data_IF_475285967544
#
_entry.id   IF_475285967544
#
_cell.length_a   1.000
_cell.length_b   1.000
_cell.length_c   1.000
_cell.angle_alpha   90.00
_cell.angle_beta   90.00
_cell.angle_gamma   90.00
#
_symmetry.space_group_name_H-M   'P 1'
#
loop_
_entity.id
_entity.type
_entity.pdbx_description
1 polymer ?
#
# COMPACT_ATOMS: atom_id res chain seq x y z
N UNK A 1 52.07 14.26 8.23
CA UNK A 1 51.35 13.18 8.43
C UNK A 1 49.90 12.86 9.38
N UNK A 2 49.87 13.08 10.63
CA UNK A 2 48.52 12.81 11.44
C UNK A 2 47.45 14.15 11.50
N UNK A 3 47.38 15.04 10.67
CA UNK A 3 46.77 16.21 10.82
C UNK A 3 45.75 16.14 9.55
N UNK A 4 46.40 15.41 8.12
CA UNK A 4 45.30 15.03 6.94
C UNK A 4 44.99 14.34 7.30
N UNK A 5 44.85 13.28 8.04
CA UNK A 5 44.06 11.97 8.34
C UNK A 5 42.82 12.39 8.94
N UNK A 6 42.41 13.26 9.75
CA UNK A 6 41.40 13.82 10.78
C UNK A 6 40.34 14.72 9.87
N UNK A 7 41.24 15.56 8.73
CA UNK A 7 40.23 16.00 7.52
C UNK A 7 39.38 15.33 6.41
N UNK A 8 39.94 14.07 5.91
CA UNK A 8 39.54 13.34 5.38
C UNK A 8 38.73 12.65 6.17
N UNK A 9 38.49 12.28 7.70
CA UNK A 9 37.15 11.66 7.85
C UNK A 9 36.37 12.32 8.68
N UNK A 10 36.38 13.57 8.63
CA UNK A 10 35.39 14.89 8.82
C UNK A 10 34.17 14.95 7.48
N UNK A 11 35.22 14.65 6.36
CA UNK A 11 34.48 14.96 4.85
C UNK A 11 33.83 13.93 4.38
N UNK A 12 33.83 12.64 5.21
CA UNK A 12 33.00 11.63 4.99
C UNK A 12 32.05 11.36 6.06
N UNK A 13 32.21 12.16 7.15
CA UNK A 13 30.73 11.72 7.81
C UNK A 13 29.64 12.95 7.69
N UNK A 14 29.91 13.76 6.63
CA UNK A 14 28.40 14.97 5.90
C UNK A 14 28.08 14.07 4.85
N UNK A 15 27.89 12.60 4.79
CA UNK A 15 26.92 12.14 3.54
C UNK A 15 26.32 11.38 3.62
N UNK A 16 26.05 10.70 5.16
CA UNK A 16 24.60 9.50 5.78
C UNK A 16 24.11 10.42 6.41
N UNK A 17 23.23 11.09 5.91
CA UNK A 17 22.14 12.07 6.65
C UNK A 17 21.12 10.64 5.82
N UNK A 18 20.56 9.91 6.87
CA UNK A 18 19.06 9.05 6.37
C UNK A 18 18.28 10.28 5.27
N UNK A 19 18.18 9.87 4.00
CA UNK A 19 17.10 10.68 3.50
C UNK A 19 16.22 10.71 4.07
N UNK A 20 14.87 11.30 4.82
CA UNK A 20 13.97 11.64 5.31
C UNK A 20 13.11 11.11 4.33
N UNK A 21 12.49 9.79 3.78
CA UNK A 21 11.78 9.79 3.15
C UNK A 21 10.40 11.03 2.90
N UNK A 22 10.89 11.87 2.29
CA UNK A 22 9.86 12.64 1.64
C UNK A 22 9.05 11.97 0.53
N UNK A 23 7.67 12.01 0.99
CA UNK A 23 6.52 11.56 -0.55
C UNK A 23 7.55 12.44 -2.06
N UNK A 24 8.07 11.05 -2.27
CA UNK A 24 8.93 11.24 -3.66
C UNK A 24 8.01 12.58 -4.65
N UNK A 25 8.25 13.07 -4.61
CA UNK A 25 7.35 14.33 -5.75
C UNK A 25 6.78 13.67 -7.07
N UNK A 26 5.26 13.27 -6.68
CA UNK A 26 4.57 13.13 -7.98
C UNK A 26 5.35 13.21 -8.99
N UNK A 27 5.38 14.74 -9.29
CA UNK A 27 5.53 14.93 -10.87
C UNK A 27 7.02 14.57 -11.57
N UNK A 28 7.89 13.78 -10.39
CA UNK A 28 9.17 13.69 -10.72
C UNK A 28 9.39 12.02 -11.76
N UNK A 29 8.31 11.70 -11.37
CA UNK A 29 8.13 10.37 -12.22
C UNK A 29 7.91 9.87 -13.59
N UNK A 30 8.55 9.39 -14.20
CA UNK A 30 8.15 9.32 -15.58
C UNK A 30 7.27 8.45 -16.39
N UNK A 31 6.16 7.72 -15.37
CA UNK A 31 4.63 7.47 -15.64
C UNK A 31 3.78 8.29 -15.11
N UNK A 32 3.89 9.66 -14.79
CA UNK A 32 2.94 10.69 -14.01
C UNK A 32 1.75 10.80 -15.31
N UNK A 33 2.07 11.21 -16.71
CA UNK A 33 1.03 11.14 -17.78
C UNK A 33 0.01 9.60 -17.52
N UNK A 34 0.53 8.86 -17.94
CA UNK A 34 0.22 7.30 -17.76
C UNK A 34 -0.84 7.69 -17.02
N UNK A 35 0.08 7.87 -15.35
CA UNK A 35 -0.92 7.83 -14.09
C UNK A 35 -2.36 8.72 -14.31
N UNK A 36 -2.02 9.96 -14.63
CA UNK A 36 -3.15 10.86 -15.08
C UNK A 36 -3.74 10.23 -16.21
N UNK A 37 -3.84 9.51 -17.29
CA UNK A 37 -4.70 9.11 -18.17
C UNK A 37 -5.63 8.07 -17.56
N UNK A 38 -4.86 7.08 -16.77
CA UNK A 38 -6.01 5.91 -16.16
C UNK A 38 -6.43 6.43 -14.98
N UNK A 39 -6.16 7.36 -14.67
CA UNK A 39 -7.43 8.16 -13.82
C UNK A 39 -8.19 8.71 -14.55
N UNK A 40 -8.33 9.56 -15.51
CA UNK A 40 -9.03 10.43 -16.28
C UNK A 40 -10.21 9.04 -17.03
N UNK A 41 -9.96 8.09 -17.37
CA UNK A 41 -10.65 7.13 -17.94
C UNK A 41 -11.85 6.47 -16.70
N UNK A 42 -10.58 5.45 -15.68
CA UNK A 42 -11.93 5.50 -14.87
C UNK A 42 -12.77 6.86 -13.80
N UNK A 43 -12.79 7.65 -13.81
CA UNK A 43 -13.76 9.32 -13.83
C UNK A 43 -14.76 8.61 -15.23
N UNK A 44 -14.81 8.46 -16.00
CA UNK A 44 -15.93 8.47 -16.85
C UNK A 44 -17.24 7.32 -16.39
N UNK A 45 -18.53 7.57 -16.32
CA UNK A 45 -19.58 6.97 -15.88
C UNK A 45 -19.47 5.57 -16.60
N UNK A 46 -19.55 4.52 -15.95
CA UNK A 46 -19.77 3.55 -16.48
C UNK A 46 -20.81 2.89 -16.92
N UNK A 47 -20.61 2.06 -18.47
CA UNK A 47 -22.31 1.79 -19.28
C UNK A 47 -23.01 1.05 -18.55
N UNK A 48 -22.68 0.33 -18.48
CA UNK A 48 -23.63 -0.85 -17.46
C UNK A 48 -23.44 -0.85 -15.75
N UNK A 49 -24.52 -0.55 -15.24
CA UNK A 49 -24.71 -0.35 -13.81
C UNK A 49 -25.28 -1.61 -13.20
N UNK A 50 -24.20 -2.62 -12.91
CA UNK A 50 -24.69 -3.74 -12.04
C UNK A 50 -24.18 -2.97 -10.53
N UNK A 51 -24.67 -3.16 -10.02
CA UNK A 51 -24.84 -2.37 -8.89
C UNK A 51 -24.14 -2.64 -7.91
N UNK A 52 -22.82 -3.23 -7.94
CA UNK A 52 -21.52 -3.56 -6.67
C UNK A 52 -20.22 -2.43 -6.82
N UNK A 53 -20.01 -2.63 -8.22
CA UNK A 53 -18.32 -2.57 -8.75
C UNK A 53 -18.57 -0.82 -9.07
N UNK A 54 -19.51 -0.45 -9.68
CA UNK A 54 -19.48 0.90 -10.71
C UNK A 54 -18.75 2.27 -9.55
N UNK A 55 -18.23 2.05 -8.55
CA UNK A 55 -18.19 3.21 -7.58
C UNK A 55 -16.87 3.12 -6.87
N UNK A 56 -16.24 2.29 -6.76
CA UNK A 56 -15.16 1.69 -6.23
C UNK A 56 -13.77 2.37 -6.27
N UNK A 57 -13.84 2.58 -7.51
CA UNK A 57 -12.26 3.31 -7.88
C UNK A 57 -12.08 4.63 -8.09
N UNK A 58 -13.61 5.24 -8.23
CA UNK A 58 -13.36 6.78 -8.62
C UNK A 58 -13.10 7.87 -7.55
N UNK A 59 -13.37 7.39 -6.39
CA UNK A 59 -12.02 8.48 -5.27
C UNK A 59 -10.83 8.85 -4.97
N UNK A 60 -9.98 7.03 -5.52
CA UNK A 60 -9.15 6.68 -5.84
C UNK A 60 -8.19 7.33 -7.40
N UNK A 61 -9.21 7.46 -8.15
CA UNK A 61 -8.85 7.59 -9.75
C UNK A 61 -8.20 9.40 -9.21
N UNK A 62 -9.41 9.93 -8.53
CA UNK A 62 -9.74 11.22 -8.30
C UNK A 62 -8.54 11.66 -7.74
N UNK A 63 -8.51 11.25 -6.24
CA UNK A 63 -7.27 11.60 -5.66
C UNK A 63 -5.88 11.61 -6.24
N UNK A 64 -5.83 10.52 -7.36
CA UNK A 64 -4.66 9.86 -8.13
C UNK A 64 -4.29 11.28 -8.98
N UNK A 65 -5.73 11.60 -9.81
CA UNK A 65 -5.67 12.78 -10.98
C UNK A 65 -5.22 14.27 -10.13
N UNK A 66 -5.95 14.73 -9.17
CA UNK A 66 -5.43 15.53 -8.30
C UNK A 66 -3.72 15.69 -7.83
N UNK A 67 -3.30 14.62 -7.68
CA UNK A 67 -1.98 14.64 -7.34
C UNK A 67 -0.93 14.42 -8.05
N UNK A 68 -0.94 13.52 -9.54
CA UNK A 68 -0.38 13.49 -10.24
C UNK A 68 -0.60 14.82 -11.45
N UNK A 69 -1.49 14.72 -11.41
CA UNK A 69 -2.25 15.83 -12.53
C UNK A 69 -2.31 17.28 -12.25
N UNK A 70 -1.57 17.99 -10.86
CA UNK A 70 -1.53 19.16 -9.99
C UNK A 70 -2.51 20.25 -10.33
N UNK A 71 -4.34 19.33 -10.01
CA UNK A 71 -4.99 19.45 -10.28
C UNK A 71 -4.87 21.24 -8.89
N UNK A 72 -5.29 22.30 -9.49
CA UNK A 72 -5.63 24.12 -8.63
C UNK A 72 -6.25 23.20 -7.79
N UNK A 73 -6.18 23.80 -6.70
CA UNK A 73 -7.52 24.01 -5.81
C UNK A 73 -8.73 24.03 -5.71
N UNK A 74 -9.11 24.93 -6.65
CA UNK A 74 -10.36 25.15 -7.10
C UNK A 74 -10.87 24.18 -8.20
N UNK A 75 -10.12 23.53 -8.99
CA UNK A 75 -10.11 22.20 -9.93
C UNK A 75 -10.47 20.96 -9.13
N UNK A 76 -9.48 20.73 -8.30
CA UNK A 76 -10.12 19.54 -7.55
C UNK A 76 -10.95 19.58 -6.84
N UNK A 77 -11.48 20.76 -6.31
CA UNK A 77 -12.45 20.81 -5.39
C UNK A 77 -13.74 20.28 -6.07
N UNK A 78 -13.99 21.18 -7.45
CA UNK A 78 -14.98 21.15 -8.83
C UNK A 78 -15.59 19.80 -9.54
N UNK A 79 -14.05 19.12 -9.74
CA UNK A 79 -13.77 17.62 -9.65
C UNK A 79 -14.73 17.11 -8.82
N UNK A 80 -14.32 17.00 -7.40
CA UNK A 80 -14.92 16.11 -6.50
C UNK A 80 -16.19 16.81 -6.36
N UNK A 81 -16.64 17.64 -6.27
CA UNK A 81 -18.21 18.25 -6.40
C UNK A 81 -19.05 17.66 -7.26
N UNK A 82 -18.50 17.40 -8.58
CA UNK A 82 -19.12 17.18 -9.49
C UNK A 82 -18.94 15.65 -9.87
N UNK A 83 -18.05 14.63 -9.12
CA UNK A 83 -18.54 13.68 -8.90
C UNK A 83 -19.40 13.02 -7.48
N UNK A 84 -19.24 13.94 -6.43
CA UNK A 84 -20.65 14.30 -5.41
C UNK A 84 -22.30 14.20 -5.93
N UNK A 85 -21.74 14.32 -6.98
CA UNK A 85 -23.35 15.02 -7.40
C UNK A 85 -23.66 14.46 -8.29
N UNK A 86 -23.21 13.00 -8.96
CA UNK A 86 -23.53 11.81 -9.52
C UNK A 86 -24.46 11.23 -8.91
N UNK A 87 -25.83 10.64 -9.64
CA UNK A 87 -26.44 10.15 -9.31
C UNK A 87 -26.32 9.12 -8.02
N UNK A 88 -24.91 8.09 -8.24
CA UNK A 88 -24.67 7.64 -7.22
C UNK A 88 -23.12 7.95 -7.08
N UNK A 89 -22.76 8.76 -5.92
CA UNK A 89 -21.19 9.06 -6.21
C UNK A 89 -20.50 7.88 -5.66
N UNK A 90 -19.59 8.12 -6.08
CA UNK A 90 -18.12 7.01 -5.35
C UNK A 90 -18.24 6.83 -4.07
N UNK A 91 -17.77 5.79 -3.49
CA UNK A 91 -17.37 5.53 -2.94
C UNK A 91 -15.93 6.31 -2.11
N UNK A 92 -16.09 6.59 -0.65
CA UNK A 92 -15.00 7.70 -0.12
C UNK A 92 -15.05 9.05 -0.38
N UNK A 93 -15.97 9.70 -1.66
CA UNK A 93 -16.13 10.59 -2.01
C UNK A 93 -15.89 11.76 -1.15
N UNK A 94 -16.96 11.71 -0.33
CA UNK A 94 -16.85 12.79 1.03
C UNK A 94 -15.74 12.52 1.50
N UNK A 95 -14.91 12.14 1.95
CA UNK A 95 -13.69 11.50 2.16
C UNK A 95 -12.73 12.77 1.69
N UNK A 96 -12.76 12.37 0.43
CA UNK A 96 -11.92 13.45 -0.41
C UNK A 96 -12.56 14.81 -0.59
N UNK A 97 -13.57 15.46 -0.64
CA UNK A 97 -13.93 16.19 0.01
C UNK A 97 -14.03 17.31 0.43
N UNK A 98 -14.19 16.41 1.99
CA UNK A 98 -13.51 17.00 3.05
C UNK A 98 -12.51 17.68 2.97
N UNK A 99 -11.63 16.83 2.63
CA UNK A 99 -9.89 17.11 2.41
C UNK A 99 -9.35 18.02 1.84
N UNK A 100 -10.82 17.94 0.71
CA UNK A 100 -10.43 19.48 -0.05
C UNK A 100 -10.66 20.92 0.33
N UNK A 101 -12.13 20.60 1.58
CA UNK A 101 -12.49 21.89 1.31
C UNK A 101 -11.40 22.92 2.50
N UNK A 102 -11.75 24.09 2.01
CA UNK A 102 -11.26 24.69 2.86
C UNK A 102 -11.18 25.30 4.15
N UNK A 103 -10.57 24.97 5.15
CA UNK A 103 -10.74 24.52 6.74
C UNK A 103 -11.77 25.50 7.59
N UNK A 104 -12.32 26.52 7.20
CA UNK A 104 -13.69 27.03 7.76
C UNK A 104 -14.55 26.24 7.14
N UNK A 105 -14.64 26.12 5.78
CA UNK A 105 -15.75 25.62 4.71
C UNK A 105 -16.09 24.27 5.74
N UNK A 106 -14.74 23.29 5.89
CA UNK A 106 -14.71 21.83 6.44
C UNK A 106 -15.41 21.93 7.31
N UNK A 107 -15.38 22.75 8.42
CA UNK A 107 -15.23 22.57 9.82
C UNK A 107 -17.35 23.05 10.00
N UNK A 108 -17.59 23.82 9.15
CA UNK A 108 -18.80 24.66 8.83
C UNK A 108 -19.79 22.94 8.30
N UNK A 109 -18.89 22.37 7.24
CA UNK A 109 -19.66 21.30 6.53
C UNK A 109 -20.25 19.77 7.84
N UNK A 110 -18.79 19.79 8.49
CA UNK A 110 -18.89 19.00 9.98
C UNK A 110 -19.87 19.42 10.70
N UNK A 111 -20.51 20.82 10.89
CA UNK A 111 -21.41 21.19 11.98
C UNK A 111 -22.69 20.85 11.00
N UNK A 112 -23.03 20.57 10.11
CA UNK A 112 -24.31 20.70 9.43
C UNK A 112 -25.32 19.32 9.79
N UNK A 113 -24.48 18.19 10.35
CA UNK A 113 -25.16 17.64 11.09
C UNK A 113 -25.52 16.16 9.91
N UNK A 114 -24.88 16.54 8.39
CA UNK A 114 -25.24 15.77 7.82
C UNK A 114 -24.44 13.74 8.06
N UNK A 115 -25.28 12.84 7.81
CA UNK A 115 -24.71 11.62 8.24
C UNK A 115 -23.41 10.77 6.92
N UNK A 116 -23.63 11.16 6.01
CA UNK A 116 -22.55 10.99 5.06
C UNK A 116 -21.11 11.60 5.34
N UNK A 117 -21.11 13.05 5.45
CA UNK A 117 -20.22 14.01 5.99
C UNK A 117 -19.72 13.44 7.52
N UNK A 118 -20.19 13.44 8.58
CA UNK A 118 -20.11 12.67 9.86
C UNK A 118 -19.57 11.24 9.46
N UNK A 119 -19.98 9.99 8.86
CA UNK A 119 -19.37 9.02 8.65
C UNK A 119 -17.67 9.31 7.68
N UNK A 120 -17.78 9.87 7.09
CA UNK A 120 -16.38 10.54 6.45
C UNK A 120 -16.01 11.10 7.11
N UNK A 121 -15.60 11.73 8.27
CA UNK A 121 -15.26 12.36 9.06
C UNK A 121 -14.21 11.67 9.88
N UNK A 122 -14.64 10.39 10.44
CA UNK A 122 -14.28 9.57 10.76
C UNK A 122 -12.70 8.74 10.35
N UNK A 123 -12.53 8.94 8.88
CA UNK A 123 -12.34 8.35 8.35
C UNK A 123 -10.70 9.06 8.75
N UNK A 124 -9.52 7.66 8.70
CA UNK A 124 -7.76 8.60 8.95
C UNK A 124 -7.70 9.40 7.41
N UNK A 125 -8.09 9.42 7.05
CA UNK A 125 -7.81 10.96 5.55
C UNK A 125 -8.47 12.06 6.32
N UNK A 126 -9.55 12.16 6.66
CA UNK A 126 -9.94 13.34 7.41
C UNK A 126 -9.41 13.44 8.45
N UNK A 127 -9.36 12.94 9.23
CA UNK A 127 -8.75 13.02 10.73
C UNK A 127 -7.27 13.62 10.57
N UNK A 128 -6.56 12.74 10.08
CA UNK A 128 -5.11 13.31 9.35
C UNK A 128 -4.72 15.01 8.85
N UNK A 129 -5.96 15.03 7.85
CA UNK A 129 -5.55 16.39 7.11
C UNK A 129 -6.73 17.97 8.35
N UNK A 130 -7.35 17.24 9.26
CA UNK A 130 -7.88 18.35 10.35
C UNK A 130 -6.60 18.31 11.10
N UNK A 131 -5.89 17.23 11.69
CA UNK A 131 -4.72 17.36 12.78
C UNK A 131 -3.36 18.55 11.73
N UNK A 132 -3.59 17.90 10.46
CA UNK A 132 -2.15 19.10 9.75
C UNK A 132 -2.79 20.08 9.51
N UNK A 133 -3.96 20.30 9.51
CA UNK A 133 -4.27 21.85 9.63
C UNK A 133 -4.45 22.50 10.93
N UNK A 134 -4.14 21.84 12.08
CA UNK A 134 -4.02 22.27 13.05
C UNK A 134 -5.17 22.42 14.64
N UNK A 135 -6.41 21.27 13.55
CA UNK A 135 -7.84 21.35 14.11
C UNK A 135 -7.64 20.28 15.48
N UNK A 136 -6.30 19.75 15.39
CA UNK A 136 -6.30 18.41 16.54
C UNK A 136 -7.02 18.87 17.69
N UNK A 137 -7.43 19.65 18.43
CA UNK A 137 -8.29 19.55 19.70
C UNK A 137 -9.50 18.80 19.36
N UNK A 138 -10.32 19.13 18.37
CA UNK A 138 -11.22 18.74 17.66
C UNK A 138 -11.44 17.49 17.28
N UNK A 139 -10.63 16.79 16.98
CA UNK A 139 -10.21 15.55 16.43
C UNK A 139 -10.06 14.88 17.59
N UNK A 140 -8.89 15.34 18.65
CA UNK A 140 -8.92 14.51 19.75
C UNK A 140 -9.70 14.55 20.56
N UNK A 141 -10.59 15.33 20.83
CA UNK A 141 -11.81 15.60 21.66
C UNK A 141 -13.16 14.72 21.18
N UNK A 142 -12.78 14.33 20.45
CA UNK A 142 -14.35 13.80 19.13
C UNK A 142 -13.94 12.23 19.89
N UNK A 143 -12.28 11.88 19.39
CA UNK A 143 -11.94 10.58 19.94
C UNK A 143 -12.88 10.04 20.88
N UNK A 144 -11.77 11.03 21.94
CA UNK A 144 -11.77 10.50 23.70
C UNK A 144 -13.81 10.56 23.95
N UNK A 145 -14.62 11.76 23.46
CA UNK A 145 -15.71 11.37 23.39
C UNK A 145 -16.71 10.12 23.52
N UNK A 146 -16.16 9.37 22.25
CA UNK A 146 -16.21 8.13 22.41
C UNK A 146 -15.56 6.96 23.07
N UNK A 147 -14.32 6.90 23.53
CA UNK A 147 -14.29 5.98 24.05
C UNK A 147 -14.85 5.50 24.95
N UNK A 148 -15.48 6.29 25.57
CA UNK A 148 -16.55 6.03 26.83
C UNK A 148 -17.73 4.91 26.40
N UNK A 149 -17.74 4.59 25.49
CA UNK A 149 -19.05 3.22 24.91
C UNK A 149 -18.19 1.94 25.09
N UNK A 150 -18.85 0.86 25.10
CA UNK A 150 -18.47 -0.47 24.94
C UNK A 150 -17.81 -0.71 23.41
N UNK A 151 -16.54 -1.35 23.52
CA UNK A 151 -15.70 -1.48 22.42
C UNK A 151 -14.40 -0.87 22.50
N UNK A 152 -14.06 0.53 22.55
CA UNK A 152 -12.76 0.92 22.66
C UNK A 152 -12.68 2.07 21.79
N UNK A 153 -11.31 3.42 21.78
CA UNK A 153 -11.51 3.78 20.99
C UNK A 153 -9.68 3.31 20.08
N UNK A 154 -8.97 2.16 20.42
CA UNK A 154 -7.99 1.74 20.83
C UNK A 154 -7.19 1.36 18.95
N UNK A 155 -8.61 1.26 18.70
CA UNK A 155 -8.59 0.58 17.00
C UNK A 155 -8.14 2.20 16.14
N UNK A 156 -9.12 2.80 16.57
CA UNK A 156 -9.39 4.24 15.95
C UNK A 156 -8.09 4.70 15.83
N UNK A 157 -7.40 5.26 17.41
CA UNK A 157 -6.15 5.70 17.35
C UNK A 157 -4.96 5.10 16.77
N UNK A 158 -4.72 3.61 17.03
CA UNK A 158 -4.07 2.58 16.14
C UNK A 158 -3.80 3.14 14.73
N UNK A 159 -5.17 3.35 13.85
CA UNK A 159 -5.52 3.83 12.58
C UNK A 159 -5.00 4.80 12.41
N UNK A 160 -5.15 6.60 13.32
CA UNK A 160 -5.20 7.86 12.94
C UNK A 160 -3.00 7.51 12.96
N UNK A 161 -3.00 6.67 14.17
CA UNK A 161 -0.60 7.29 14.29
C UNK A 161 -0.89 6.63 12.73
N UNK A 162 -1.20 5.38 11.86
CA UNK A 162 -0.33 5.42 11.34
C UNK A 162 -0.97 5.71 10.01
N UNK A 163 -1.85 6.55 10.23
CA UNK A 163 -2.19 7.34 8.97
C UNK A 163 -1.17 8.49 9.23
N UNK A 164 -0.46 9.01 10.44
CA UNK A 164 0.33 9.72 10.59
C UNK A 164 1.72 9.94 10.36
N UNK A 165 2.18 8.75 9.93
CA UNK A 165 3.49 7.92 10.04
C UNK A 165 4.37 8.79 9.15
N UNK A 166 4.30 9.21 8.11
CA UNK A 166 5.00 10.52 7.15
C UNK A 166 5.29 11.56 7.83
N UNK A 167 4.25 11.85 8.93
CA UNK A 167 4.97 13.48 9.28
C UNK A 167 6.50 12.74 10.19
N UNK A 168 7.01 14.02 10.29
CA UNK A 168 8.65 13.84 10.93
C UNK A 168 8.30 14.12 12.57
N UNK A 169 10.13 12.79 12.78
CA UNK A 169 10.25 12.68 14.04
C UNK A 169 9.64 13.72 15.43
N UNK A 170 9.92 14.93 14.91
CA UNK A 170 9.58 16.64 15.61
C UNK A 170 7.96 16.71 16.16
N UNK A 171 7.62 16.23 14.85
CA UNK A 171 5.61 16.45 14.78
C UNK A 171 5.43 15.11 15.29
N UNK A 172 5.79 14.21 15.32
CA UNK A 172 5.36 12.84 15.98
C UNK A 172 5.79 12.93 17.55
N UNK A 173 6.86 13.48 17.79
CA UNK A 173 6.88 13.97 19.57
C UNK A 173 5.49 15.10 19.88
N UNK A 174 5.48 15.74 19.36
CA UNK A 174 4.46 17.21 19.43
C UNK A 174 3.31 16.59 19.80
N UNK A 175 2.92 16.01 18.54
CA UNK A 175 1.08 15.02 18.86
C UNK A 175 1.27 13.85 19.47
N UNK A 176 2.22 13.46 19.70
CA UNK A 176 2.25 12.55 21.41
C UNK A 176 2.17 12.96 22.27
N UNK A 177 2.72 13.85 22.87
CA UNK A 177 2.58 14.81 23.79
C UNK A 177 0.59 15.35 24.21
N UNK A 178 0.34 15.90 22.92
CA UNK A 178 -0.79 16.63 22.95
C UNK A 178 -2.09 15.25 22.78
N UNK A 179 -2.15 14.24 22.18
CA UNK A 179 -2.50 12.80 22.26
C UNK A 179 -3.23 12.76 23.79
N UNK A 180 -1.53 12.37 24.50
CA UNK A 180 -1.09 12.44 25.94
C UNK A 180 -1.48 13.09 26.32
N UNK A 181 -1.81 14.20 26.63
CA UNK A 181 -2.62 15.50 27.56
C UNK A 181 -4.59 15.36 27.15
N UNK A 182 -4.70 14.75 26.02
CA UNK A 182 -6.25 14.44 25.80
C UNK A 182 -6.61 13.00 26.08
N UNK A 183 -6.17 12.49 27.34
CA UNK A 183 -6.11 10.87 27.04
C UNK A 183 -5.66 9.84 26.09
N UNK A 184 -5.75 10.07 25.20
CA UNK A 184 -5.37 9.45 23.61
C UNK A 184 -4.45 8.74 23.73
N UNK A 185 -4.17 7.59 24.86
CA UNK A 185 -2.82 7.14 25.76
C UNK A 185 -2.46 6.13 24.13
N UNK A 186 -3.34 5.17 23.70
CA UNK A 186 -3.16 4.24 22.03
C UNK A 186 -2.21 5.21 21.10
N UNK A 187 -2.99 5.96 20.51
CA UNK A 187 -2.13 6.94 19.71
C UNK A 187 -1.12 8.10 20.40
N UNK A 188 -1.03 8.46 21.17
CA UNK A 188 0.81 8.94 21.63
C UNK A 188 1.66 7.31 21.66
N UNK A 189 1.29 6.48 22.68
CA UNK A 189 2.24 4.63 22.36
C UNK A 189 2.34 4.85 20.87
N UNK A 190 1.62 4.32 20.09
CA UNK A 190 1.71 4.16 18.16
C UNK A 190 2.79 5.50 17.30
N UNK A 191 2.29 6.48 18.02
CA UNK A 191 3.07 7.83 17.70
C UNK A 191 4.78 7.55 18.10
N UNK A 192 4.72 7.51 18.85
CA UNK A 192 6.23 7.19 19.46
C UNK A 192 6.84 6.17 19.33
N UNK A 193 6.19 4.68 19.15
CA UNK A 193 6.56 3.78 18.42
C UNK A 193 7.35 4.06 17.16
N UNK A 194 6.76 5.08 16.47
CA UNK A 194 7.43 5.21 15.32
C UNK A 194 8.00 5.74 14.99
N UNK A 195 8.83 6.36 15.74
CA UNK A 195 10.11 6.95 15.63
C UNK A 195 10.99 6.37 15.76
N UNK A 196 12.21 7.32 15.24
CA UNK A 196 13.83 6.21 15.10
C UNK A 196 14.76 5.91 16.74
N UNK A 197 14.16 7.37 17.07
CA UNK A 197 14.53 6.61 18.86
C UNK A 197 13.18 6.49 19.81
N UNK A 198 13.67 5.07 20.08
CA UNK A 198 12.38 4.61 20.94
C UNK A 198 12.57 4.99 22.73
N UNK A 199 13.77 5.99 23.04
CA UNK A 199 13.32 6.44 24.52
C UNK A 199 12.32 7.11 24.87
N UNK A 200 11.66 7.97 23.99
CA UNK A 200 10.23 8.32 24.75
C UNK A 200 9.15 7.51 25.11
N UNK A 201 8.88 6.71 23.56
CA UNK A 201 7.95 5.65 23.72
C UNK A 201 8.26 4.18 25.38
N UNK A 202 9.77 4.18 25.41
CA UNK A 202 9.82 3.30 26.62
C UNK A 202 9.67 4.42 27.82
N UNK A 203 9.73 5.50 28.20
CA UNK A 203 9.28 6.27 29.15
C UNK A 203 7.51 6.40 29.22
N UNK A 204 6.93 6.29 28.11
CA UNK A 204 5.14 6.44 27.67
C UNK A 204 4.68 5.25 28.41
N UNK A 205 5.68 4.40 28.18
CA UNK A 205 4.90 3.43 28.68
C UNK A 205 4.98 2.80 30.10
N UNK A 206 6.23 3.27 30.64
CA UNK A 206 6.72 3.01 32.24
C UNK A 206 6.05 4.24 33.03
N UNK A 207 5.13 5.28 32.67
CA UNK A 207 4.38 5.89 33.65
C UNK A 207 2.99 6.02 33.18
N UNK A 208 2.47 4.84 32.57
CA UNK A 208 1.19 4.66 32.36
C UNK A 208 0.51 3.71 33.38
N UNK A 209 -0.76 3.07 33.16
CA UNK A 209 -1.34 2.58 34.23
C UNK A 209 -1.12 1.10 33.88
N UNK A 210 -0.74 0.83 32.45
CA UNK A 210 0.35 -0.95 32.40
C UNK A 210 1.99 -1.03 32.12
N UNK A 211 2.22 0.05 33.22
CA UNK A 211 3.65 0.07 33.11
C UNK A 211 4.10 -1.25 34.27
N UNK A 212 5.47 -1.97 32.97
CA UNK A 212 6.00 -2.79 32.92
C UNK A 212 6.59 -3.19 33.98
N UNK A 213 6.26 -4.36 34.96
CA UNK A 213 6.46 -4.62 36.25
C UNK A 213 7.93 -5.38 36.33
N UNK A 214 8.36 -5.65 35.18
CA UNK A 214 9.60 -6.30 35.33
C UNK A 214 9.72 -6.25 32.90
N UNK A 215 10.98 -7.12 32.81
CA UNK A 215 11.51 -7.60 31.25
C UNK A 215 10.36 -8.32 30.24
N UNK A 216 9.81 -8.90 31.08
CA UNK A 216 8.91 -9.85 30.45
C UNK A 216 7.92 -9.29 30.07
N UNK A 217 7.15 -8.26 30.70
CA UNK A 217 6.19 -7.61 30.41
C UNK A 217 6.66 -6.09 28.99
N UNK A 218 7.71 -5.59 29.48
CA UNK A 218 7.93 -4.76 28.87
C UNK A 218 8.30 -5.87 27.18
N UNK A 219 8.85 -6.91 27.60
CA UNK A 219 9.13 -7.18 26.08
C UNK A 219 7.93 -7.76 25.41
N UNK A 220 6.60 -8.10 26.13
CA UNK A 220 5.28 -8.45 25.94
C UNK A 220 4.85 -6.92 25.32
N UNK A 221 5.13 -5.75 25.70
CA UNK A 221 4.57 -4.71 24.98
C UNK A 221 5.71 -3.97 23.67
N UNK A 222 6.58 -4.32 23.94
CA UNK A 222 7.56 -4.29 23.04
C UNK A 222 7.48 -4.79 21.21
N UNK A 223 7.13 -6.28 21.75
CA UNK A 223 6.86 -6.83 20.37
C UNK A 223 6.41 -6.88 19.49
N UNK A 224 5.18 -6.20 18.90
CA UNK A 224 4.66 -5.78 18.38
C UNK A 224 5.53 -4.29 17.58
N UNK A 225 6.15 -3.87 17.71
CA UNK A 225 6.73 -3.16 17.07
C UNK A 225 8.43 -3.52 17.23
N UNK A 226 9.07 -4.52 18.07
CA UNK A 226 10.29 -5.35 17.21
C UNK A 226 9.75 -5.91 15.58
N UNK A 227 8.55 -6.81 16.09
CA UNK A 227 8.26 -7.30 14.87
C UNK A 227 7.18 -6.55 13.60
N UNK A 228 7.06 -5.71 13.80
CA UNK A 228 7.18 -4.74 12.66
C UNK A 228 5.49 -4.78 12.41
N UNK A 229 4.67 -4.91 13.17
CA UNK A 229 2.95 -5.15 13.75
C UNK A 229 2.54 -4.34 13.87
N UNK A 230 3.26 -3.13 14.45
CA UNK A 230 2.92 -2.18 14.75
C UNK A 230 2.95 -1.15 14.26
N UNK A 231 4.06 -0.67 13.32
CA UNK A 231 4.60 0.00 12.54
C UNK A 231 4.92 -0.67 11.64
N UNK A 232 4.40 -1.15 10.57
CA UNK A 232 4.30 -1.77 9.30
C UNK A 232 5.60 -0.73 8.35
N UNK A 233 6.36 -1.79 7.70
CA UNK A 233 7.50 -1.00 6.64
C UNK A 233 8.73 -0.77 7.23
N UNK A 234 8.49 -0.48 8.99
CA UNK A 234 9.75 -0.46 9.22
C UNK A 234 10.58 -1.73 9.41
N UNK A 235 12.17 -1.64 9.23
CA UNK A 235 13.20 -2.91 9.41
C UNK A 235 12.87 -2.18 11.35
N UNK A 236 13.19 -3.78 12.03
CA UNK A 236 12.95 -3.17 13.52
C UNK A 236 14.71 -2.35 13.81
N UNK A 237 14.23 -1.46 14.50
CA UNK A 237 15.93 -0.92 15.26
C UNK A 237 17.34 -1.65 15.20
N UNK A 238 18.36 -1.17 14.81
CA UNK A 238 19.76 -2.54 15.58
C UNK A 238 19.68 -2.49 16.40
N UNK A 239 19.74 -3.53 17.72
CA UNK A 239 20.17 -3.65 18.93
C UNK A 239 21.21 -2.38 19.80
N UNK A 240 21.99 -2.12 19.02
CA UNK A 240 22.76 -1.45 19.60
C UNK A 240 22.51 0.31 19.84
N UNK A 241 21.23 1.08 18.49
CA UNK A 241 20.57 2.11 19.17
C UNK A 241 19.24 1.93 20.14
N UNK A 242 19.00 0.55 20.24
CA UNK A 242 17.81 0.54 21.41
C UNK A 242 18.47 0.89 23.39
N UNK A 243 18.07 1.35 23.91
CA UNK A 243 17.95 1.71 25.31
C UNK A 243 18.13 0.28 25.54
N UNK A 244 18.78 0.30 26.66
CA UNK A 244 19.48 -0.91 27.57
C UNK A 244 18.44 -2.29 27.68
N UNK A 245 17.15 -1.28 28.30
CA UNK A 245 15.97 -2.16 28.50
C UNK A 245 15.16 -2.87 27.43
N UNK A 246 15.32 -2.11 26.67
CA UNK A 246 14.41 -2.33 24.80
C UNK A 246 15.39 -3.56 24.02
N UNK A 247 16.68 -3.55 24.56
CA UNK A 247 17.45 -4.44 23.85
C UNK A 247 17.73 -5.66 24.56
N UNK A 248 18.11 -5.70 25.71
CA UNK A 248 17.00 -7.30 26.96
C UNK A 248 16.32 -7.64 26.54
N UNK A 249 15.09 -6.77 26.45
CA UNK A 249 13.56 -6.94 25.52
C UNK A 249 13.56 -7.86 24.49
N UNK A 250 14.49 -7.88 23.52
CA UNK A 250 14.73 -7.77 22.24
C UNK A 250 15.32 -9.21 22.16
N UNK A 251 16.29 -9.30 22.93
CA UNK A 251 16.90 -10.47 23.40
C UNK A 251 15.98 -11.75 23.68
N UNK A 252 15.34 -11.11 24.97
CA UNK A 252 13.89 -11.96 25.32
C UNK A 252 13.19 -12.23 24.29
N UNK A 253 12.77 -11.85 23.71
CA UNK A 253 11.52 -11.63 22.36
C UNK A 253 12.45 -12.97 21.55
N UNK A 254 13.38 -12.76 20.74
CA UNK A 254 14.08 -13.57 20.14
C UNK A 254 14.48 -14.97 20.90
N UNK A 255 14.90 -15.03 22.02
CA UNK A 255 14.82 -16.24 22.61
C UNK A 255 13.44 -16.95 22.74
N UNK A 256 12.30 -16.41 23.35
CA UNK A 256 11.14 -16.93 23.11
C UNK A 256 10.21 -16.59 21.87
N UNK A 257 11.10 -16.82 20.85
CA UNK A 257 10.25 -16.95 19.46
C UNK A 257 10.02 -18.40 18.99
N UNK A 258 8.91 -18.88 19.23
CA UNK A 258 8.34 -19.65 18.66
C UNK A 258 8.77 -20.41 17.15
N UNK A 259 9.39 -21.75 17.03
CA UNK A 259 10.13 -21.60 16.06
C UNK A 259 8.61 -21.60 14.71
N UNK A 260 8.87 -20.80 13.59
CA UNK A 260 7.80 -20.84 12.89
C UNK A 260 7.73 -19.32 12.68
N UNK A 261 7.32 -18.50 13.82
CA UNK A 261 7.06 -17.49 14.13
C UNK A 261 7.76 -16.41 13.52
N UNK A 262 9.34 -16.88 13.06
CA UNK A 262 9.70 -15.55 12.02
C UNK A 262 9.57 -15.61 10.92
N UNK A 263 8.43 -16.85 10.30
CA UNK A 263 8.46 -17.02 9.00
C UNK A 263 7.60 -16.06 8.63
N UNK A 264 6.01 -16.23 9.19
CA UNK A 264 5.30 -15.06 8.93
C UNK A 264 5.80 -13.40 8.80
N UNK A 265 6.60 -13.22 9.42
CA UNK A 265 6.93 -11.83 9.72
C UNK A 265 7.58 -11.50 8.75
N UNK A 266 8.22 -12.52 8.27
CA UNK A 266 9.50 -12.27 6.48
C UNK A 266 7.62 -12.46 5.49
N UNK A 267 7.00 -12.88 5.43
CA UNK A 267 5.92 -12.61 4.45
C UNK A 267 5.42 -11.22 4.50
N UNK A 268 5.11 -11.06 5.66
CA UNK A 268 4.50 -9.49 5.75
C UNK A 268 5.35 -8.43 5.76
N UNK A 269 6.82 -8.75 6.17
CA UNK A 269 8.13 -7.66 5.71
C UNK A 269 8.20 -7.68 3.96
N UNK A 270 7.84 -8.45 3.54
CA UNK A 270 7.70 -8.35 2.15
C UNK A 270 6.79 -7.86 1.55
N UNK A 271 5.47 -8.35 1.69
CA UNK A 271 4.46 -7.63 1.43
C UNK A 271 5.02 -6.10 1.54
N UNK A 272 5.26 -5.14 2.77
CA UNK A 272 5.26 -4.15 2.55
C UNK A 272 6.06 -3.42 1.63
N UNK A 273 6.92 -3.82 1.68
CA UNK A 273 7.96 -3.06 0.21
C UNK A 273 7.56 -3.73 -1.09
N UNK A 274 6.55 -5.02 -1.62
CA UNK A 274 6.41 -5.51 -2.58
C UNK A 274 4.98 -5.56 -2.36
N UNK A 275 3.65 -4.89 -2.31
CA UNK A 275 2.29 -5.10 -2.08
C UNK A 275 1.73 -6.37 -2.93
N UNK A 276 1.98 -6.16 -4.27
CA UNK A 276 1.59 -7.30 -4.85
C UNK A 276 1.88 -8.56 -4.73
N UNK A 277 2.95 -8.96 -3.31
CA UNK A 277 3.12 -10.40 -2.97
C UNK A 277 2.19 -10.08 -1.54
N UNK A 278 1.41 -9.88 -1.02
CA UNK A 278 0.11 -9.97 -0.05
C UNK A 278 -0.26 -11.31 -0.20
N UNK A 279 -0.33 -11.57 -1.50
CA UNK A 279 -1.21 -13.14 -1.49
C UNK A 279 -0.17 -14.22 -0.84
N UNK A 280 1.34 -14.27 -0.96
CA UNK A 280 1.50 -15.24 0.05
C UNK A 280 1.72 -14.99 1.10
N UNK A 281 1.05 -14.07 2.24
CA UNK A 281 1.49 -14.13 3.06
C UNK A 281 -0.35 -14.42 3.48
N UNK A 282 -1.61 -14.40 2.78
CA UNK A 282 -2.14 -15.45 2.60
C UNK A 282 -2.59 -17.04 2.80
N UNK A 283 -1.54 -17.23 1.57
CA UNK A 283 -1.38 -18.48 1.72
C UNK A 283 -0.30 -18.83 2.19
N UNK A 284 0.46 -18.67 3.28
CA UNK A 284 0.81 -18.96 4.36
C UNK A 284 -0.19 -18.92 5.77
N UNK A 285 -1.01 -18.29 5.50
CA UNK A 285 -1.80 -18.16 6.54
C UNK A 285 -3.22 -19.11 6.70
N UNK A 286 -3.87 -19.45 4.91
CA UNK A 286 -4.38 -20.85 4.69
C UNK A 286 -4.30 -22.02 4.56
N UNK A 287 -2.08 -22.05 4.33
CA UNK A 287 -2.08 -23.45 3.86
C UNK A 287 -1.84 -23.96 5.50
N UNK A 288 -1.38 -22.79 6.43
CA UNK A 288 -0.08 -23.66 7.31
C UNK A 288 1.14 -23.54 7.07
N UNK A 289 1.58 -23.70 6.12
CA UNK A 289 2.97 -24.44 5.89
C UNK A 289 3.77 -23.15 5.58
N UNK A 290 4.47 -22.77 6.98
CA UNK A 290 5.06 -21.81 6.93
C UNK A 290 7.20 -22.23 6.21
N UNK A 291 7.19 -22.97 5.43
CA UNK A 291 8.12 -23.22 4.18
C UNK A 291 7.97 -22.11 3.40
N UNK A 292 6.80 -21.86 3.06
CA UNK A 292 6.49 -20.52 2.05
C UNK A 292 7.05 -19.59 1.96
N UNK A 293 7.05 -19.45 3.88
CA UNK A 293 7.96 -18.09 4.23
C UNK A 293 9.56 -17.93 4.13
N UNK A 294 10.25 -19.25 4.54
CA UNK A 294 11.61 -19.36 4.92
C UNK A 294 11.88 -19.31 3.16
N UNK A 295 11.57 -20.34 2.51
CA UNK A 295 11.80 -21.07 1.04
C UNK A 295 11.38 -20.00 -0.14
N UNK A 296 10.34 -19.08 -0.06
CA UNK A 296 9.32 -18.03 -1.25
C UNK A 296 10.09 -17.06 -0.82
N UNK A 297 9.40 -16.33 0.62
CA UNK A 297 9.24 -14.90 1.03
C UNK A 297 10.76 -14.07 1.30
N UNK A 298 11.26 -15.09 2.21
CA UNK A 298 12.82 -14.63 2.51
C UNK A 298 13.75 -14.53 1.31
N UNK A 299 14.34 -15.31 0.42
CA UNK A 299 14.61 -15.00 -0.96
C UNK A 299 14.62 -13.72 -1.68
N UNK A 300 13.20 -13.30 -1.85
CA UNK A 300 12.29 -12.19 -2.50
C UNK A 300 12.93 -11.43 -1.61
N UNK A 301 12.42 -11.13 -0.40
CA UNK A 301 12.63 -10.03 0.27
C UNK A 301 14.32 -9.82 0.09
N UNK A 302 15.47 -10.58 0.79
CA UNK A 302 16.64 -10.35 0.86
C UNK A 302 17.59 -10.05 -1.29
N UNK A 303 16.12 -10.68 -2.16
CA UNK A 303 17.01 -10.03 -3.15
C UNK A 303 16.60 -8.61 -3.65
N UNK A 304 15.26 -8.11 -3.29
CA UNK A 304 14.76 -6.78 -3.24
C UNK A 304 15.42 -6.11 -2.54
N UNK A 305 16.19 -6.17 -1.13
CA UNK A 305 17.00 -5.42 -0.27
C UNK A 305 18.37 -5.20 -0.93
N UNK A 306 18.70 -6.12 -1.39
CA UNK A 306 19.97 -6.51 -2.10
C UNK A 306 19.97 -5.98 -3.98
N UNK A 307 19.01 -5.22 -4.32
CA UNK A 307 18.95 -4.76 -5.27
C UNK A 307 18.75 -5.12 -7.01
N UNK A 308 19.15 -6.45 -6.60
CA UNK A 308 19.19 -7.48 -7.35
C UNK A 308 17.75 -8.05 -7.95
N UNK A 309 16.91 -7.97 -7.76
CA UNK A 309 14.84 -7.30 -7.60
C UNK A 309 14.68 -6.48 -7.49
N UNK A 310 13.64 -5.57 -8.23
CA UNK A 310 13.05 -4.71 -8.25
C UNK A 310 11.62 -4.74 -7.74
N UNK A 311 11.36 -4.04 -6.82
CA UNK A 311 9.90 -4.25 -6.20
C UNK A 311 8.60 -3.46 -6.93
N UNK A 312 8.93 -2.66 -7.93
CA UNK A 312 8.42 -2.50 -9.22
C UNK A 312 8.09 -3.58 -9.98
N UNK A 313 8.89 -4.44 -10.87
CA UNK A 313 8.54 -5.43 -11.21
C UNK A 313 7.65 -6.89 -10.68
N UNK A 314 6.45 -6.34 -10.86
CA UNK A 314 5.04 -6.91 -10.07
C UNK A 314 4.68 -8.23 -10.45
N UNK A 315 5.43 -8.37 -12.29
CA UNK A 315 5.09 -9.77 -13.19
C UNK A 315 6.26 -10.41 -12.88
N UNK A 316 7.36 -10.35 -12.20
CA UNK A 316 8.69 -10.98 -12.19
C UNK A 316 8.15 -11.78 -11.05
N UNK A 317 8.17 -10.88 -9.32
CA UNK A 317 7.80 -11.35 -8.34
C UNK A 317 6.51 -12.28 -8.53
N UNK A 318 5.39 -11.49 -8.63
CA UNK A 318 4.64 -12.82 -9.16
C UNK A 318 4.73 -14.06 -9.62
N UNK A 319 5.48 -13.95 -11.01
CA UNK A 319 5.86 -15.20 -11.20
C UNK A 319 6.90 -16.33 -10.06
N UNK A 320 7.81 -15.14 -9.94
CA UNK A 320 8.42 -16.17 -8.99
C UNK A 320 7.50 -16.42 -7.93
N UNK A 321 6.46 -16.03 -7.27
CA UNK A 321 5.85 -16.68 -6.13
C UNK A 321 5.63 -18.17 -6.38
N UNK A 322 4.79 -17.96 -7.57
CA UNK A 322 4.12 -19.14 -8.58
C UNK A 322 5.48 -20.79 -8.26
N UNK A 323 6.51 -20.02 -9.35
CA UNK A 323 7.37 -21.00 -9.61
C UNK A 323 7.86 -21.39 -7.90
N UNK A 324 8.57 -20.41 -7.08
CA UNK A 324 8.70 -21.37 -5.71
C UNK A 324 7.86 -21.95 -4.62
N UNK A 325 6.39 -21.60 -5.17
CA UNK A 325 5.36 -22.17 -4.01
C UNK A 325 5.57 -23.43 -4.64
N UNK A 326 5.24 -23.74 -5.83
CA UNK A 326 5.46 -25.12 -6.31
C UNK A 326 6.25 -25.80 -6.84
N UNK A 327 7.23 -25.30 -5.93
CA UNK A 327 8.42 -26.17 -5.72
C UNK A 327 8.59 -26.77 -4.16
N UNK A 328 7.63 -25.56 -3.35
CA UNK A 328 7.13 -25.86 -2.26
C UNK A 328 6.22 -26.97 -1.65
N UNK A 329 5.47 -26.95 -2.58
CA UNK A 329 3.84 -27.37 -2.20
C UNK A 329 3.97 -28.40 -3.06
N UNK A 330 4.44 -28.57 -4.28
CA UNK A 330 4.02 -29.19 -5.30
C UNK A 330 2.86 -28.53 -5.78
N UNK A 331 2.66 -29.14 -7.20
CA UNK A 331 1.84 -28.11 -8.15
C UNK A 331 -0.01 -27.99 -7.95
N UNK A 332 -0.67 -29.07 -7.58
CA UNK A 332 -1.66 -29.11 -7.00
C UNK A 332 -1.70 -28.56 -5.73
N UNK A 333 -0.97 -28.89 -4.96
CA UNK A 333 -1.28 -28.18 -3.76
C UNK A 333 -1.42 -26.63 -3.69
N UNK A 334 -0.20 -26.28 -4.60
CA UNK A 334 0.33 -24.47 -4.84
C UNK A 334 -1.36 -24.09 -5.28
N UNK A 335 -1.62 -24.53 -6.26
CA UNK A 335 -3.19 -24.41 -7.17
C UNK A 335 -4.18 -24.45 -6.43
N UNK A 336 -4.42 -25.50 -4.99
CA UNK A 336 -5.22 -25.40 -4.42
C UNK A 336 -5.64 -24.14 -3.56
N UNK A 337 -4.21 -23.52 -2.97
CA UNK A 337 -3.83 -22.79 -1.90
C UNK A 337 -4.35 -21.49 -2.59
N UNK A 338 -3.54 -20.98 -3.74
CA UNK A 338 -3.64 -19.92 -4.42
C UNK A 338 -5.14 -19.65 -5.32
N UNK A 339 -5.68 -20.83 -5.17
CA UNK A 339 -7.36 -21.06 -5.58
C UNK A 339 -8.31 -20.70 -4.52
N UNK A 340 -8.04 -20.90 -3.32
CA UNK A 340 -8.71 -20.53 -2.57
C UNK A 340 -8.33 -19.21 -1.69
N UNK A 341 -7.37 -18.08 -2.32
CA UNK A 341 -6.67 -17.21 -1.88
C UNK A 341 -7.83 -16.11 -3.26
N UNK A 342 -8.97 -15.52 -2.45
CA UNK A 342 -9.85 -14.58 -2.63
C UNK A 342 -10.00 -13.26 -2.07
N UNK A 343 -10.28 -12.46 -3.22
CA UNK A 343 -10.62 -10.73 -3.14
C UNK A 343 -9.35 -10.44 -2.28
N UNK A 344 -8.45 -9.68 -2.60
CA UNK A 344 -7.03 -9.40 -2.27
C UNK A 344 -6.88 -7.60 -2.16
N UNK A 345 -6.72 -7.02 -1.59
CA UNK A 345 -6.81 -5.34 -2.15
C UNK A 345 -5.98 -5.24 -2.64
N UNK A 346 -5.00 -6.08 -3.46
CA UNK A 346 -4.55 -5.23 -4.52
C UNK A 346 -4.54 -6.25 -5.77
N UNK A 347 -5.51 -7.58 -5.35
CA UNK A 347 -6.39 -8.39 -6.84
C UNK A 347 -7.56 -7.53 -7.05
N UNK A 348 -7.73 -6.43 -7.83
CA UNK A 348 -8.43 -5.92 -8.16
C UNK A 348 -9.62 -6.59 -9.60
N UNK A 349 -9.03 -7.71 -9.60
CA UNK A 349 -9.86 -8.55 -10.84
C UNK A 349 -10.87 -9.83 -10.01
N UNK A 350 -11.72 -9.87 -10.29
CA UNK A 350 -12.81 -10.80 -9.49
C UNK A 350 -12.57 -12.28 -9.48
N UNK A 351 -10.81 -12.56 -9.84
CA UNK A 351 -10.28 -13.75 -9.81
C UNK A 351 -9.61 -14.10 -8.17
N UNK A 352 -9.36 -15.44 -8.37
CA UNK A 352 -8.54 -16.30 -7.48
C UNK A 352 -6.77 -15.84 -7.81
N UNK A 353 -6.41 -15.56 -6.58
CA UNK A 353 -4.82 -15.25 -6.15
C UNK A 353 -4.02 -16.13 -7.43
N UNK A 354 -4.42 -17.37 -7.60
CA UNK A 354 -3.78 -18.42 -8.93
C UNK A 354 -3.99 -17.44 -10.09
N UNK A 355 -4.93 -16.94 -10.14
CA UNK A 355 -5.21 -16.36 -11.69
C UNK A 355 -4.53 -15.10 -11.88
N UNK A 356 -4.56 -14.22 -11.14
CA UNK A 356 -3.58 -13.48 -10.77
C UNK A 356 -2.15 -13.69 -11.23
N UNK A 357 -1.85 -14.95 -10.34
CA UNK A 357 -0.64 -15.29 -10.44
C UNK A 357 0.34 -15.97 -12.27
N UNK A 358 -0.87 -16.69 -12.31
CA UNK A 358 -0.78 -16.99 -13.78
C UNK A 358 -0.82 -15.89 -15.07
N UNK A 359 -1.65 -15.37 -14.93
CA UNK A 359 -1.54 -14.34 -15.31
C UNK A 359 -0.28 -13.19 -15.55
N UNK A 360 0.11 -12.81 -14.73
CA UNK A 360 1.59 -12.51 -14.44
C UNK A 360 2.80 -13.03 -14.94
N UNK A 361 2.61 -15.09 -14.88
CA UNK A 361 3.60 -15.47 -15.52
C UNK A 361 3.24 -15.67 -17.24
N UNK A 362 2.20 -15.77 -17.72
CA UNK A 362 2.25 -15.32 -19.05
C UNK A 362 2.02 -14.49 -20.15
N UNK A 363 2.47 -13.12 -19.36
CA UNK A 363 2.97 -11.55 -19.50
C UNK A 363 4.32 -12.07 -19.19
N UNK A 364 4.85 -12.55 -18.80
CA UNK A 364 6.32 -12.79 -18.44
C UNK A 364 6.51 -13.30 -19.61
N UNK A 365 6.56 -14.63 -19.78
CA UNK A 365 6.77 -15.51 -21.04
C UNK A 365 6.61 -14.69 -22.45
N UNK A 366 5.51 -13.82 -22.82
CA UNK A 366 5.17 -13.74 -23.67
C UNK A 366 6.02 -12.18 -24.08
N UNK A 367 7.12 -11.79 -23.05
CA UNK A 367 7.35 -10.51 -23.64
C UNK A 367 8.31 -9.93 -24.55
N UNK A 368 9.43 -10.92 -23.88
CA UNK A 368 10.15 -11.02 -25.29
C UNK A 368 9.77 -11.15 -26.66
N UNK A 369 8.70 -12.01 -27.09
CA UNK A 369 7.91 -12.28 -28.16
C UNK A 369 7.36 -11.30 -28.60
N UNK A 370 6.80 -10.62 -27.92
CA UNK A 370 5.66 -9.60 -28.32
C UNK A 370 6.51 -8.36 -28.33
N UNK A 371 7.69 -8.08 -28.07
CA UNK A 371 8.61 -6.88 -28.68
C UNK A 371 9.27 -7.46 -29.91
N UNK A 372 9.61 -8.53 -30.51
CA UNK A 372 10.32 -8.78 -31.37
C UNK A 372 11.62 -9.31 -30.69
N UNK A 373 11.95 -9.60 -29.94
CA UNK A 373 12.71 -9.80 -29.34
C UNK A 373 13.49 -11.66 -29.08
N UNK A 374 12.30 -12.57 -29.33
CA UNK A 374 12.84 -14.10 -29.50
C UNK A 374 11.35 -14.42 -29.94
N UNK A 375 12.01 -15.92 -29.92
CA UNK A 375 10.55 -16.66 -30.61
C UNK A 375 9.43 -16.75 -29.95
N UNK A 376 8.32 -17.89 -30.16
CA UNK A 376 7.38 -17.95 -29.51
C UNK A 376 7.55 -18.70 -28.50
N UNK A 377 7.20 -18.65 -27.40
CA UNK A 377 7.54 -19.31 -26.16
C UNK A 377 6.55 -20.37 -26.29
N UNK A 378 6.91 -21.72 -25.77
CA UNK A 378 5.97 -23.04 -25.15
C UNK A 378 5.18 -22.38 -24.26
N UNK A 379 4.13 -23.20 -24.06
CA UNK A 379 3.07 -22.73 -22.55
C UNK A 379 3.78 -23.33 -21.51
N UNK A 380 4.24 -21.87 -20.80
CA UNK A 380 4.96 -22.46 -19.69
C UNK A 380 3.63 -23.41 -18.84
N UNK A 381 4.59 -24.41 -18.09
CA UNK A 381 4.10 -25.83 -17.10
C UNK A 381 2.71 -25.60 -16.04
N UNK A 382 3.63 -24.56 -15.45
CA UNK A 382 2.77 -24.20 -14.43
C UNK A 382 1.53 -23.44 -14.38
N UNK A 383 0.93 -23.14 -15.83
CA UNK A 383 -0.46 -22.33 -16.20
C UNK A 383 -1.31 -23.97 -15.87
N UNK A 384 -2.64 -23.49 -15.09
CA UNK A 384 -3.75 -24.53 -15.16
C UNK A 384 -4.31 -24.53 -16.24
N UNK A 385 -4.56 -26.47 -16.75
CA UNK A 385 -5.62 -26.38 -18.01
C UNK A 385 -6.28 -25.77 -18.51
N UNK A 386 -6.97 -25.16 -17.97
CA UNK A 386 -8.32 -24.49 -17.88
C UNK A 386 -7.88 -23.06 -18.74
N UNK A 387 -6.02 -22.46 -18.01
CA UNK A 387 -6.16 -21.23 -18.69
C UNK A 387 -5.68 -20.88 -19.96
N UNK A 388 -6.79 -19.76 -20.99
CA UNK A 388 -6.25 -19.61 -22.46
C UNK A 388 -5.08 -19.34 -22.85
N UNK A 389 -4.35 -20.25 -23.01
CA UNK A 389 -2.31 -20.07 -23.47
C UNK A 389 -2.51 -19.59 -24.89
N UNK A 390 -3.74 -19.92 -25.99
CA UNK A 390 -3.73 -19.75 -26.69
C UNK A 390 -4.12 -18.32 -27.08
N UNK A 391 -5.52 -17.96 -26.94
CA UNK A 391 -5.91 -16.00 -26.98
C UNK A 391 -4.84 -15.43 -26.10
N UNK A 392 -3.66 -15.86 -25.12
CA UNK A 392 -2.36 -15.40 -25.03
C UNK A 392 -1.59 -15.23 -25.85
N UNK A 393 -1.53 -16.02 -26.59
CA UNK A 393 0.12 -16.44 -27.57
C UNK A 393 -1.07 -15.22 -28.87
N UNK A 394 -2.02 -15.70 -29.32
CA UNK A 394 -2.73 -14.31 -30.34
C UNK A 394 -2.29 -13.16 -30.19
N UNK A 395 -2.67 -12.72 -29.03
CA UNK A 395 -2.94 -11.30 -28.59
C UNK A 395 -1.60 -10.82 -28.57
N UNK A 396 -0.10 -11.74 -28.53
CA UNK A 396 0.90 -11.39 -28.16
C UNK A 396 1.82 -11.29 -29.34
N UNK A 397 0.84 -12.40 -30.35
CA UNK A 397 1.15 -12.43 -32.31
C UNK A 397 0.71 -10.94 -32.72
N UNK A 398 -0.77 -10.73 -32.74
CA UNK A 398 -1.12 -9.74 -33.45
C UNK A 398 -0.17 -8.30 -32.78
N UNK A 399 0.44 -7.80 -31.61
CA UNK A 399 0.84 -7.10 -31.16
C UNK A 399 2.29 -7.10 -31.49
N UNK A 400 3.11 -8.02 -32.06
CA UNK A 400 4.48 -8.67 -32.72
C UNK A 400 4.00 -7.86 -33.99
N UNK A 401 2.76 -8.17 -34.82
CA UNK A 401 3.03 -7.62 -35.82
C UNK A 401 2.12 -6.55 -36.20
N UNK A 402 1.90 -5.81 -35.09
CA UNK A 402 1.44 -4.25 -35.40
C UNK A 402 -0.06 -4.25 -35.71
N UNK A 403 -0.83 -5.57 -35.70
CA UNK A 403 -2.30 -5.75 -35.69
C UNK A 403 -3.44 -5.90 -34.62
N UNK A 404 -4.19 -5.25 -34.93
CA UNK A 404 -5.04 -5.50 -33.68
C UNK A 404 -5.66 -7.13 -33.50
N UNK A 405 -5.38 -7.22 -31.89
CA UNK A 405 -5.99 -8.89 -31.78
C UNK A 405 -7.17 -9.11 -31.53
N UNK A 406 -8.11 -10.33 -32.04
CA UNK A 406 -9.29 -10.54 -32.14
C UNK A 406 -9.95 -9.78 -31.22
N UNK A 407 -11.46 -9.36 -31.68
CA UNK A 407 -12.14 -8.85 -30.36
C UNK A 407 -12.18 -9.77 -29.34
N UNK A 408 -12.42 -10.90 -29.04
CA UNK A 408 -12.54 -11.72 -27.75
C UNK A 408 -11.28 -11.82 -27.21
N UNK A 409 -10.09 -11.22 -27.43
CA UNK A 409 -8.78 -11.37 -26.94
C UNK A 409 -7.79 -9.52 -26.61
N UNK A 410 -8.78 -8.48 -27.12
CA UNK A 410 -8.78 -6.64 -27.09
C UNK A 410 -8.45 -6.70 -25.38
N UNK A 411 -8.57 -7.55 -24.58
CA UNK A 411 -8.48 -7.50 -23.29
C UNK A 411 -6.92 -7.82 -22.86
N UNK A 412 -7.13 -8.83 -23.49
CA UNK A 412 -5.50 -10.00 -23.16
C UNK A 412 -4.26 -8.75 -23.28
N UNK A 413 -4.75 -8.18 -24.97
CA UNK A 413 -3.83 -7.24 -25.85
C UNK A 413 -3.50 -5.98 -24.83
N UNK A 414 -4.58 -5.46 -24.24
CA UNK A 414 -4.60 -4.16 -23.09
C UNK A 414 -3.53 -4.50 -21.82
N UNK A 415 -3.51 -5.76 -21.69
CA UNK A 415 -2.34 -6.81 -20.54
C UNK A 415 -1.24 -6.21 -20.75
N UNK A 416 -0.85 -7.17 -22.25
CA UNK A 416 0.26 -7.21 -22.68
C UNK A 416 1.11 -6.26 -22.88
N UNK A 417 0.60 -4.88 -24.36
CA UNK A 417 0.64 -3.71 -24.00
C UNK A 417 1.16 -2.88 -22.65
N UNK A 418 0.07 -2.96 -21.57
CA UNK A 418 1.09 -2.60 -20.57
C UNK A 418 2.40 -3.02 -20.09
N UNK A 419 2.37 -4.46 -19.36
CA UNK A 419 3.06 -5.04 -19.17
C UNK A 419 4.76 -4.89 -20.68
N UNK A 420 4.83 -4.29 -21.41
CA UNK A 420 5.29 -4.13 -22.51
C UNK A 420 6.39 -2.28 -22.30
N UNK A 421 5.37 -1.77 -21.24
CA UNK A 421 5.58 -0.44 -20.91
C UNK A 421 4.72 0.78 -21.65
N UNK A 422 3.69 0.13 -22.75
CA UNK A 422 2.93 0.80 -23.62
C UNK A 422 1.76 0.86 -22.92
N UNK A 423 1.91 1.85 -22.00
CA UNK A 423 1.05 1.98 -20.99
C UNK A 423 -0.37 2.91 -21.75
N UNK A 424 0.03 4.42 -22.54
CA UNK A 424 -1.16 5.12 -23.43
C UNK A 424 -1.63 4.06 -24.60
N UNK A 425 -0.82 3.09 -25.45
CA UNK A 425 -1.55 2.24 -25.96
C UNK A 425 -2.66 1.49 -25.25
N UNK A 426 -2.39 0.54 -24.25
CA UNK A 426 -3.27 0.03 -23.46
C UNK A 426 -4.36 0.63 -22.80
N UNK A 427 -4.33 1.84 -22.68
CA UNK A 427 -5.17 2.86 -22.11
C UNK A 427 -5.94 3.41 -22.94
N UNK A 428 -6.03 3.37 -24.43
CA UNK A 428 -6.62 3.92 -25.50
C UNK A 428 -7.30 2.73 -26.01
N UNK A 429 -6.65 1.20 -25.90
CA UNK A 429 -7.55 0.44 -25.92
C UNK A 429 -8.75 -0.50 -25.15
N UNK A 430 -8.88 0.06 -24.09
CA UNK A 430 -8.90 -0.34 -22.88
C UNK A 430 -10.33 0.90 -22.97
N UNK A 431 -10.43 1.90 -23.73
CA UNK A 431 -11.36 3.18 -23.79
C UNK A 431 -12.24 3.27 -24.85
N UNK A 432 -11.84 2.76 -26.35
CA UNK A 432 -12.73 1.81 -27.17
C UNK A 432 -13.28 0.60 -27.11
N UNK A 433 -12.91 -0.32 -25.98
CA UNK A 433 -13.75 -1.76 -25.94
C UNK A 433 -15.09 -0.90 -24.96
N UNK A 434 -15.06 0.26 -24.36
CA UNK A 434 -16.04 0.97 -23.72
C UNK A 434 -15.57 0.72 -22.06
N UNK A 435 -16.38 1.86 -20.87
CA UNK A 435 -16.08 1.58 -20.07
C UNK A 435 -16.92 0.22 -19.28
N UNK A 436 -16.97 -0.84 -19.40
CA UNK A 436 -17.19 -1.64 -18.99
C UNK A 436 -16.58 -2.21 -17.38
N UNK A 437 -17.32 -3.07 -16.09
CA UNK A 437 -16.70 -3.56 -15.27
C UNK A 437 -14.94 -3.77 -15.50
N UNK A 438 -15.19 -4.80 -16.30
CA UNK A 438 -14.08 -5.52 -16.50
C UNK A 438 -12.67 -4.71 -17.10
N UNK A 439 -12.71 -3.79 -17.92
CA UNK A 439 -11.79 -3.06 -18.22
C UNK A 439 -11.75 -2.04 -17.42
N UNK A 440 -12.68 -1.57 -16.53
CA UNK A 440 -12.26 -0.23 -15.23
C UNK A 440 -11.72 -1.49 -14.32
N UNK A 441 -11.96 -2.33 -14.05
CA UNK A 441 -10.89 -3.14 -12.81
C UNK A 441 -9.20 -3.49 -13.89
N UNK A 442 -9.33 -3.13 -15.19
CA UNK A 442 -8.14 -3.78 -15.76
C UNK A 442 -7.19 -2.01 -15.32
N UNK A 443 -7.82 -1.47 -16.31
CA UNK A 443 -7.38 0.32 -16.61
C UNK A 443 -6.80 0.52 -14.22
N UNK A 444 -7.67 0.15 -13.24
CA UNK A 444 -7.66 0.41 -12.04
C UNK A 444 -6.18 -0.36 -11.28
N UNK A 445 -6.50 -2.24 -12.22
CA UNK A 445 -5.33 -2.44 -12.06
C UNK A 445 -3.82 -1.95 -12.32
N UNK A 446 -4.02 -1.16 -13.49
CA UNK A 446 -2.99 -0.09 -14.39
C UNK A 446 -2.48 1.02 -13.24
N UNK A 447 -3.33 1.25 -12.79
CA UNK A 447 -3.55 2.81 -12.31
C UNK A 447 -2.71 2.55 -11.14
N UNK A 448 -3.23 1.35 -10.35
CA UNK A 448 -2.28 0.91 -9.03
C UNK A 448 -1.02 0.36 -9.31
N UNK A 449 -0.71 -0.32 -10.20
CA UNK A 449 0.69 -0.66 -10.57
C UNK A 449 1.61 0.48 -11.17
N UNK A 450 1.06 1.53 -11.67
CA UNK A 450 1.61 3.15 -12.23
C UNK A 450 2.28 3.81 -10.85
N UNK A 451 1.61 4.23 -9.86
CA UNK A 451 1.38 4.66 -8.59
C UNK A 451 2.39 4.08 -8.40
N UNK A 452 2.83 2.52 -7.68
CA UNK A 452 3.38 2.06 -7.07
C UNK A 452 4.63 2.29 -7.60
N UNK A 453 4.99 2.24 -9.07
CA UNK A 453 6.20 2.67 -9.77
C UNK A 453 6.86 3.77 -9.61
N UNK A 454 5.60 4.82 -8.81
CA UNK A 454 6.10 5.96 -8.98
C UNK A 454 6.21 6.47 -7.35
N UNK A 455 5.43 6.87 -7.06
CA UNK A 455 5.06 7.78 -4.85
C UNK A 455 4.55 6.45 -4.22
N UNK A 456 4.03 5.42 -4.89
CA UNK A 456 2.61 4.71 -4.08
C UNK A 456 2.03 5.23 -3.50
N UNK A 457 1.21 6.39 -3.83
CA UNK A 457 0.12 7.40 -3.12
C UNK A 457 -0.93 6.78 -2.42
N UNK A 458 -1.21 5.86 -3.30
CA UNK A 458 -2.60 4.42 -3.05
C UNK A 458 -1.59 3.43 -1.92
N UNK A 459 -0.39 2.89 -1.76
CA UNK A 459 -0.07 1.74 -1.51
C UNK A 459 -0.35 1.96 0.28
N UNK A 460 -1.10 0.74 -0.09
CA UNK A 460 -2.35 0.39 1.33
C UNK A 460 -1.07 0.39 2.20
N UNK A 461 -1.36 0.67 3.52
CA UNK A 461 -0.43 0.11 4.82
C UNK A 461 -1.18 -1.39 4.60
N UNK A 462 -0.25 -1.84 4.75
CA UNK A 462 -0.70 -3.83 4.55
C UNK A 462 -1.78 -4.06 5.76
N UNK A 463 -1.88 -3.36 6.41
CA UNK A 463 -3.40 -3.52 7.80
C UNK A 463 -4.36 -2.36 7.70
N UNK A 464 -4.29 -1.49 6.96
CA UNK A 464 -5.18 -0.79 6.31
C UNK A 464 -5.66 -1.00 5.66
N UNK A 465 -7.21 -1.87 5.44
CA UNK A 465 -8.28 -2.20 4.33
C UNK A 465 -8.12 -0.84 3.74
N UNK A 466 -8.13 0.29 3.50
CA UNK A 466 -8.25 1.05 2.74
C UNK A 466 -6.98 2.22 2.06
N UNK A 467 -7.07 2.76 1.69
CA UNK A 467 -5.78 3.57 1.59
C UNK A 467 -6.15 4.94 1.96
N UNK A 468 -5.27 5.63 2.25
CA UNK A 468 -5.03 7.25 3.01
C UNK A 468 -4.86 8.13 2.19
N UNK A 469 -5.80 9.05 2.03
CA UNK A 469 -5.39 10.03 0.77
C UNK A 469 -4.35 11.24 1.41
N UNK A 470 -3.20 10.92 1.86
CA UNK A 470 -2.59 12.11 2.03
C UNK A 470 -2.30 13.41 1.23
N UNK A 471 -2.23 14.60 1.83
CA UNK A 471 -2.59 15.85 0.92
C UNK A 471 -1.18 16.73 2.63
N UNK A 472 -0.68 17.32 1.25
CA UNK A 472 0.14 18.51 2.34
C UNK A 472 -0.50 19.05 3.00
N UNK A 473 0.28 19.48 4.03
CA UNK A 473 -0.21 20.34 5.40
C UNK A 473 -0.94 21.91 4.28
N UNK A 474 -1.69 22.53 4.70
CA UNK A 474 -2.12 23.87 4.00
C UNK A 474 -0.97 24.99 4.84
N UNK A 475 -0.24 26.01 4.24
CA UNK A 475 0.77 26.66 4.75
C UNK A 475 -0.16 27.66 5.71
N UNK A 476 0.27 27.74 6.40
CA UNK A 476 -1.02 28.76 7.78
C UNK A 476 -0.15 30.17 7.12
#
# INVERSE_FOLDING_TARGET
>A
MRRFLRLAQALLAGALLPATAALADPRSCAQSADVVTAADYLLVDPQNAHRFWRDRYGAEAAYLLVRYGELPPAAALSLVERLAARQRPPERIEELRLVLLPPDRRLSALASGDAALSAAARSSSVQRALILDGEWPRVFADIAARATAPGGTASEETALARALDDVDDLEKLRLAALAEASGLRDLAGTLLASRADLSPWLAHIRRGPQAPTGEAELAALFAPIWFGRLVPGRAPPPRAALPADLAAAADRLEASRQPGSADLDRALALAQIAPATLMLANAINQSGDLRLAGEVAEPLLAAIRAGRQSAADVDGLRAMILERSVAVLGLDQARAVYGGVRRQPDMWTSGSALETLERSLARRALLAFARREGEAPARPQLLSPGFDWAGWRNAAEAIRAGEPAPDSYRGIEAELLHAMGRHGQALRLLRELGPYDENRQRAHGMLATLDQACTGLLSPHPWLGTPVFRFPPRLR
#
